data_IF_601445241780
#
_entry.id   IF_601445241780
#
_cell.length_a   1.000
_cell.length_b   1.000
_cell.length_c   1.000
_cell.angle_alpha   90.00
_cell.angle_beta   90.00
_cell.angle_gamma   90.00
#
_symmetry.space_group_name_H-M   'P 1'
#
loop_
_entity.id
_entity.type
_entity.pdbx_description
1 polymer ?
#
# COMPACT_ATOMS: atom_id res chain seq x y z
N UNK A 1 -7.15 -12.94 -14.98
CA UNK A 1 -6.67 -12.21 -15.79
C UNK A 1 -6.90 -10.79 -14.88
N UNK A 2 -6.00 -10.05 -14.61
CA UNK A 2 -5.89 -8.89 -13.30
C UNK A 2 -5.67 -7.71 -14.26
N UNK A 3 -6.49 -6.78 -14.56
CA UNK A 3 -6.20 -5.51 -15.49
C UNK A 3 -5.98 -4.31 -14.72
N UNK A 4 -4.89 -3.71 -14.99
CA UNK A 4 -4.33 -2.34 -14.15
C UNK A 4 -5.20 -1.20 -15.47
N UNK A 5 -5.91 -0.57 -15.15
CA UNK A 5 -6.38 0.62 -15.91
C UNK A 5 -5.93 1.64 -15.92
N UNK A 6 -5.51 2.72 -17.05
CA UNK A 6 -5.16 4.10 -16.51
C UNK A 6 -5.97 4.54 -18.15
N UNK A 7 -6.21 5.88 -17.99
CA UNK A 7 -6.78 6.83 -19.03
C UNK A 7 -5.18 7.15 -19.84
N UNK A 8 -5.73 7.46 -21.07
CA UNK A 8 -4.96 7.98 -21.84
C UNK A 8 -3.87 8.69 -21.50
N UNK A 9 -4.69 9.98 -20.94
CA UNK A 9 -4.31 11.21 -20.62
C UNK A 9 -2.80 10.82 -19.37
N UNK A 10 -3.34 9.94 -18.50
CA UNK A 10 -2.88 9.47 -17.20
C UNK A 10 -1.10 8.96 -17.83
N UNK A 11 -1.25 7.96 -18.49
CA UNK A 11 -0.30 7.09 -19.29
C UNK A 11 0.68 8.11 -19.77
N UNK A 12 0.10 8.77 -20.32
CA UNK A 12 1.21 10.05 -21.21
C UNK A 12 1.49 11.10 -20.50
N UNK A 13 1.10 11.90 -19.05
CA UNK A 13 1.58 12.71 -17.95
C UNK A 13 2.79 11.57 -17.36
N UNK A 14 2.34 10.30 -17.01
CA UNK A 14 3.56 9.41 -16.90
C UNK A 14 4.40 9.32 -17.28
N UNK A 15 4.28 9.22 -18.32
CA UNK A 15 5.96 8.97 -19.51
C UNK A 15 6.24 10.07 -19.88
N UNK A 16 5.82 10.99 -19.65
CA UNK A 16 6.15 12.44 -19.66
C UNK A 16 7.14 12.98 -18.23
N UNK A 17 6.96 12.46 -17.28
CA UNK A 17 7.64 12.26 -15.90
C UNK A 17 8.79 11.01 -16.22
N UNK A 18 9.09 10.45 -17.20
CA UNK A 18 9.75 9.30 -16.82
C UNK A 18 9.13 8.35 -15.76
N UNK A 19 8.17 8.19 -15.05
CA UNK A 19 8.03 7.35 -14.50
C UNK A 19 8.34 5.79 -14.55
N UNK A 20 9.32 4.88 -13.62
CA UNK A 20 9.75 3.73 -14.16
C UNK A 20 8.56 2.29 -14.40
N UNK A 21 7.59 2.23 -13.70
CA UNK A 21 6.41 1.07 -14.58
C UNK A 21 5.84 1.45 -15.74
N UNK A 22 5.77 2.75 -16.19
CA UNK A 22 5.22 3.08 -17.83
C UNK A 22 6.12 3.24 -18.65
N UNK A 23 7.06 3.24 -17.99
CA UNK A 23 8.13 3.28 -19.01
C UNK A 23 9.28 1.75 -19.18
N UNK A 24 8.80 0.86 -18.01
CA UNK A 24 8.76 -0.60 -18.53
C UNK A 24 7.52 -1.02 -19.17
N UNK A 25 6.36 -0.49 -18.80
CA UNK A 25 5.16 -0.77 -19.92
C UNK A 25 5.20 -0.43 -21.72
N UNK A 26 5.89 0.50 -21.87
CA UNK A 26 6.59 0.92 -22.97
C UNK A 26 7.48 0.31 -23.77
N UNK A 27 8.78 -0.34 -22.63
CA UNK A 27 9.88 -0.91 -23.55
C UNK A 27 9.43 -2.42 -23.63
N UNK A 28 9.04 -2.91 -22.84
CA UNK A 28 8.61 -4.38 -22.44
C UNK A 28 7.01 -5.04 -22.84
N UNK A 29 6.36 -3.94 -22.76
CA UNK A 29 4.99 -4.54 -23.47
C UNK A 29 4.74 -4.72 -25.47
N UNK A 30 3.44 -5.43 -24.93
CA UNK A 30 3.43 -6.17 -26.62
C UNK A 30 2.12 -5.42 -26.89
N UNK A 31 2.14 -4.58 -27.56
CA UNK A 31 1.01 -3.47 -28.00
C UNK A 31 -0.16 -4.78 -28.93
N UNK A 32 -1.37 -4.86 -28.23
CA UNK A 32 -2.25 -5.30 -28.58
C UNK A 32 -3.51 -5.07 -29.49
N UNK A 33 -3.62 -3.52 -29.12
CA UNK A 33 -4.77 -2.70 -30.26
C UNK A 33 -3.83 -0.76 -29.54
N UNK A 34 -3.99 -0.21 -30.95
CA UNK A 34 -3.68 1.09 -30.99
C UNK A 34 -4.94 1.56 -32.03
N UNK A 35 -5.30 2.85 -31.45
CA UNK A 35 -6.00 3.95 -31.89
C UNK A 35 -5.42 4.78 -32.34
N UNK A 36 -5.57 4.97 -33.69
CA UNK A 36 -4.70 6.08 -34.44
C UNK A 36 -5.29 7.16 -33.99
N UNK A 37 -4.32 8.03 -33.59
CA UNK A 37 -4.71 9.36 -33.52
C UNK A 37 -3.99 9.55 -32.16
N UNK A 38 -4.04 8.55 -31.43
CA UNK A 38 -3.61 8.56 -29.77
C UNK A 38 -1.90 8.28 -29.68
N UNK A 39 -0.79 8.75 -30.31
CA UNK A 39 0.39 8.17 -29.79
C UNK A 39 0.40 8.17 -28.25
N UNK A 40 1.29 7.60 -28.08
CA UNK A 40 1.95 7.59 -26.43
C UNK A 40 2.96 8.66 -26.51
N UNK A 41 3.17 9.52 -25.49
CA UNK A 41 4.47 10.67 -25.75
C UNK A 41 5.63 9.94 -25.04
N UNK A 42 6.64 10.39 -26.19
CA UNK A 42 8.35 10.21 -25.64
C UNK A 42 8.37 9.61 -24.28
N UNK A 43 8.87 9.16 -23.78
CA UNK A 43 9.22 9.45 -22.62
C UNK A 43 10.33 10.44 -21.94
N UNK A 44 10.18 11.13 -21.20
CA UNK A 44 10.99 11.81 -20.27
C UNK A 44 11.77 10.90 -20.02
N UNK A 45 12.92 11.65 -19.11
CA UNK A 45 14.02 10.73 -17.99
C UNK A 45 14.39 11.80 -16.72
N UNK A 46 13.60 10.65 -15.30
CA UNK A 46 13.80 11.47 -13.85
C UNK A 46 15.40 11.13 -14.29
N UNK A 47 16.18 12.39 -13.54
CA UNK A 47 17.27 11.95 -12.77
C UNK A 47 16.91 10.86 -11.45
N UNK A 48 18.42 10.74 -11.43
CA UNK A 48 18.78 9.90 -9.95
C UNK A 48 18.21 10.76 -8.51
N UNK A 49 18.34 12.20 -8.29
CA UNK A 49 18.03 13.20 -7.72
C UNK A 49 16.42 13.24 -7.48
N UNK A 50 15.69 13.23 -8.60
CA UNK A 50 14.56 14.03 -8.75
C UNK A 50 13.55 12.40 -8.15
N UNK A 51 14.36 10.88 -8.70
CA UNK A 51 13.98 9.68 -7.97
C UNK A 51 13.48 9.85 -6.86
N UNK A 52 14.66 10.34 -6.23
CA UNK A 52 15.34 10.50 -4.84
C UNK A 52 13.97 10.78 -4.24
N UNK A 53 14.06 12.56 -4.52
CA UNK A 53 13.18 13.32 -3.84
C UNK A 53 11.79 12.94 -3.61
N UNK A 54 11.24 12.41 -5.04
CA UNK A 54 9.94 12.00 -4.96
C UNK A 54 10.12 10.82 -4.31
N UNK A 55 10.63 9.92 -3.92
CA UNK A 55 10.21 8.47 -3.34
C UNK A 55 10.90 8.63 -1.74
N UNK A 56 11.29 9.81 -0.91
CA UNK A 56 11.25 10.85 -0.08
C UNK A 56 10.21 11.13 0.03
N UNK A 57 9.00 12.32 -0.41
CA UNK A 57 8.38 12.61 -0.52
C UNK A 57 7.11 11.38 -0.27
N UNK A 58 7.09 10.83 -0.63
CA UNK A 58 5.88 9.80 -0.75
C UNK A 58 6.65 8.96 0.79
N UNK A 59 7.84 8.25 1.49
CA UNK A 59 7.82 7.77 2.06
C UNK A 59 7.51 8.52 3.49
N UNK A 60 7.94 9.60 3.46
CA UNK A 60 7.23 10.52 4.44
C UNK A 60 5.47 11.02 4.95
N UNK A 61 5.15 10.91 3.68
CA UNK A 61 3.57 11.60 3.47
C UNK A 61 2.79 10.07 3.58
N UNK A 62 2.97 8.89 3.54
CA UNK A 62 2.40 8.01 3.81
C UNK A 62 2.70 6.80 4.62
N UNK A 63 3.87 6.50 5.27
CA UNK A 63 4.30 6.80 6.53
C UNK A 63 3.46 7.16 7.59
N UNK A 64 3.93 8.02 7.88
CA UNK A 64 3.40 9.27 8.59
C UNK A 64 1.61 9.01 8.62
N UNK A 65 1.08 9.49 7.68
CA UNK A 65 -0.20 8.50 7.12
C UNK A 65 -0.97 7.33 7.70
N UNK A 66 0.12 6.28 7.92
CA UNK A 66 -0.56 4.81 8.20
C UNK A 66 -0.41 5.08 9.59
N UNK A 67 0.90 5.40 10.57
CA UNK A 67 0.86 5.83 12.15
C UNK A 67 0.24 6.17 11.98
N UNK A 68 -0.71 7.69 11.57
CA UNK A 68 -2.20 8.15 12.57
C UNK A 68 -3.05 7.74 12.09
N UNK A 69 -3.40 6.48 11.20
CA UNK A 69 -4.29 5.70 10.58
C UNK A 69 -4.42 4.59 12.02
N UNK A 70 -3.47 4.09 12.30
CA UNK A 70 -3.28 3.03 13.49
C UNK A 70 -3.85 3.78 14.81
N UNK A 71 -2.98 4.59 15.10
CA UNK A 71 -3.48 5.68 16.66
C UNK A 71 -4.71 6.14 16.43
N UNK A 72 -5.40 6.41 15.41
CA UNK A 72 -6.48 6.72 15.30
C UNK A 72 -7.45 5.68 15.48
N UNK A 73 -7.01 3.90 15.17
CA UNK A 73 -7.96 2.54 14.92
C UNK A 73 -7.69 2.57 16.54
N UNK A 74 -6.74 2.63 17.33
CA UNK A 74 -6.24 2.42 18.46
C UNK A 74 -7.49 3.41 19.73
N UNK A 75 -6.95 4.51 19.25
CA UNK A 75 -8.09 5.21 20.13
C UNK A 75 -10.06 4.81 19.92
N UNK A 76 -10.08 4.59 19.29
CA UNK A 76 -11.40 4.03 18.22
C UNK A 76 -11.58 2.97 19.44
N UNK A 77 -11.26 2.16 19.49
CA UNK A 77 -10.85 0.64 20.04
C UNK A 77 -11.15 0.48 21.38
N UNK A 78 -10.21 2.12 21.72
CA UNK A 78 -10.35 2.49 23.58
C UNK A 78 -11.90 3.00 23.95
N UNK A 79 -12.31 4.11 22.58
CA UNK A 79 -14.01 4.23 23.15
C UNK A 79 -14.66 2.75 22.96
N UNK A 80 -14.40 1.87 22.24
CA UNK A 80 -15.71 0.89 21.81
C UNK A 80 -15.43 0.36 23.33
N UNK A 81 -14.81 0.21 24.62
CA UNK A 81 -14.70 -0.58 25.85
C UNK A 81 -14.61 -2.04 25.54
N UNK A 82 -14.36 -2.39 24.23
CA UNK A 82 -13.98 -4.05 23.81
C UNK A 82 -14.99 -4.36 23.10
N UNK A 83 -16.53 -3.49 23.29
CA UNK A 83 -17.54 -4.08 22.92
C UNK A 83 -17.66 -3.74 20.94
N UNK A 84 -18.85 -4.87 20.45
CA UNK A 84 -19.31 -4.94 19.09
C UNK A 84 -20.20 -3.64 19.17
N UNK A 85 -19.91 -2.41 19.37
CA UNK A 85 -20.35 -0.93 18.98
C UNK A 85 -19.76 0.23 17.64
N UNK A 86 -20.43 1.08 17.49
CA UNK A 86 -19.84 1.62 16.55
C UNK A 86 -18.37 2.17 16.51
N UNK A 87 -17.41 2.11 17.43
CA UNK A 87 -16.65 2.49 17.93
C UNK A 87 -15.35 1.36 17.30
N UNK A 88 -15.71 0.32 17.78
CA UNK A 88 -15.33 -0.76 17.31
C UNK A 88 -14.92 -1.51 15.79
N UNK A 89 -16.19 -0.85 15.05
CA UNK A 89 -16.17 -0.80 13.76
C UNK A 89 -15.40 0.15 13.05
N UNK A 90 -15.29 1.15 13.79
CA UNK A 90 -14.21 2.18 13.23
C UNK A 90 -13.07 1.66 13.10
N UNK A 91 -12.63 1.01 14.39
CA UNK A 91 -11.18 0.84 15.06
C UNK A 91 -11.53 -0.03 13.61
N UNK A 92 -11.87 -1.45 13.75
CA UNK A 92 -11.63 -1.93 12.05
C UNK A 92 -11.16 -1.11 10.63
N UNK A 93 -12.10 -0.77 10.86
CA UNK A 93 -12.03 -0.04 9.34
C UNK A 93 -10.49 0.90 9.02
N UNK A 94 -10.56 1.47 10.85
CA UNK A 94 -9.04 2.95 10.63
C UNK A 94 -7.72 1.61 10.19
N UNK A 95 -7.60 0.44 11.11
CA UNK A 95 -6.48 -0.45 11.29
C UNK A 95 -6.13 -1.12 9.45
N UNK A 96 -7.67 -1.06 8.96
CA UNK A 96 -7.80 -1.74 7.34
C UNK A 96 -6.76 -0.24 6.51
N UNK A 97 -7.29 0.84 6.75
CA UNK A 97 -6.57 1.97 6.22
C UNK A 97 -5.25 2.49 6.49
N UNK A 98 -4.64 2.25 7.84
CA UNK A 98 -3.45 1.63 8.08
C UNK A 98 -2.97 1.08 7.18
N UNK A 99 -3.01 -0.23 7.31
CA UNK A 99 -2.60 -1.40 6.05
C UNK A 99 -2.50 -1.36 4.78
N UNK A 100 -3.22 -0.41 4.28
CA UNK A 100 -3.45 -0.16 2.75
C UNK A 100 -2.58 1.09 2.90
N UNK A 101 -2.48 2.06 3.58
CA UNK A 101 -1.16 2.71 3.40
C UNK A 101 0.32 2.73 3.64
N UNK A 102 0.48 1.81 4.65
CA UNK A 102 2.18 1.34 4.65
C UNK A 102 1.97 0.31 3.33
N UNK A 103 1.10 -0.50 2.72
CA UNK A 103 1.73 -1.03 2.06
C UNK A 103 1.73 0.02 0.29
N UNK A 104 0.79 1.28 0.61
CA UNK A 104 1.26 2.35 -0.70
C UNK A 104 2.30 2.92 -0.39
N UNK A 105 2.91 3.01 0.65
CA UNK A 105 4.56 3.32 1.17
C UNK A 105 4.94 2.95 0.71
N UNK A 106 5.13 1.43 1.28
CA UNK A 106 6.58 0.39 0.14
C UNK A 106 6.58 0.76 -1.15
N UNK A 107 5.22 0.36 -1.79
CA UNK A 107 5.21 0.05 -3.11
C UNK A 107 5.69 1.58 -3.80
N UNK A 108 5.23 2.97 -3.29
CA UNK A 108 5.46 4.38 -3.92
C UNK A 108 7.11 4.14 -3.84
N UNK A 109 7.55 4.14 -2.36
CA UNK A 109 8.84 4.02 -1.82
C UNK A 109 10.17 3.54 -2.87
N UNK A 110 9.67 2.18 -3.32
CA UNK A 110 10.61 1.54 -3.83
C UNK A 110 10.22 1.27 -5.63
N UNK A 111 9.55 2.21 -5.85
CA UNK A 111 8.79 1.87 -7.59
C UNK A 111 8.39 2.36 -8.31
N UNK A 112 8.24 4.24 -7.36
CA UNK A 112 7.83 4.85 -7.68
C UNK A 112 5.96 5.02 -7.93
N UNK A 113 5.65 3.95 -8.19
CA UNK A 113 4.04 3.73 -8.60
C UNK A 113 3.21 2.73 -7.57
N UNK A 114 2.43 2.72 -6.99
CA UNK A 114 1.09 1.99 -6.93
C UNK A 114 -0.03 1.88 -7.25
N UNK A 115 -0.83 0.93 -7.53
CA UNK A 115 -1.90 0.43 -8.12
C UNK A 115 -2.77 1.42 -7.38
N UNK A 116 -4.13 1.66 -7.77
CA UNK A 116 -4.88 2.82 -7.08
C UNK A 116 -6.26 1.37 -6.55
N UNK A 117 -5.94 0.57 -5.81
CA UNK A 117 -6.36 -0.74 -4.91
C UNK A 117 -6.83 -0.30 -3.46
N UNK A 118 -7.96 -0.76 -3.03
CA UNK A 118 -8.15 -0.33 -1.51
C UNK A 118 -7.88 -2.10 -1.28
N UNK A 119 -7.72 -3.52 -2.26
CA UNK A 119 -7.98 -4.27 -1.92
C UNK A 119 -6.34 -4.68 -1.08
N UNK A 120 -6.08 -4.42 0.48
CA UNK A 120 -4.64 -4.73 0.97
C UNK A 120 -4.07 -6.47 0.87
N UNK A 121 -5.06 -7.37 0.24
CA UNK A 121 -4.49 -8.61 0.15
C UNK A 121 -3.58 -8.43 -1.55
N UNK A 122 -4.32 -7.96 -2.30
CA UNK A 122 -3.63 -7.76 -3.79
C UNK A 122 -2.28 -6.27 -2.98
N UNK A 123 -2.08 -5.71 -2.85
CA UNK A 123 -1.37 -4.65 -2.28
C UNK A 123 -0.34 -5.82 -1.45
N UNK A 124 -0.50 -6.39 -0.25
CA UNK A 124 -0.07 -7.11 0.39
C UNK A 124 1.31 -8.04 -0.69
N UNK A 125 0.44 -9.07 -1.60
CA UNK A 125 1.29 -9.62 -2.59
C UNK A 125 1.80 -8.47 -3.39
N UNK A 126 1.91 -8.22 -3.46
CA UNK A 126 2.15 -6.50 -4.79
C UNK A 126 3.91 -6.58 -3.61
N UNK A 127 3.58 -6.29 -2.40
CA UNK A 127 4.36 -6.01 -1.54
C UNK A 127 5.58 -7.14 -1.14
N UNK A 128 5.09 -8.08 -1.02
CA UNK A 128 5.65 -9.05 -0.79
C UNK A 128 6.95 -9.94 -1.89
N UNK A 129 6.35 -9.56 -3.07
CA UNK A 129 7.03 -9.62 -4.91
C UNK A 129 8.64 -8.63 -4.30
N UNK A 130 8.53 -7.36 -3.44
CA UNK A 130 9.47 -6.56 -3.63
C UNK A 130 10.15 -6.91 -2.86
N UNK A 131 9.89 -7.24 -1.44
CA UNK A 131 10.01 -7.74 -0.33
C UNK A 131 9.69 -8.80 0.21
N UNK A 132 10.33 -9.81 0.26
CA UNK A 132 9.66 -11.07 0.76
C UNK A 132 9.79 -11.46 2.22
N UNK A 133 10.29 -10.61 3.00
CA UNK A 133 10.24 -10.75 4.30
C UNK A 133 9.18 -10.30 5.10
N UNK A 134 8.36 -9.35 4.48
CA UNK A 134 7.14 -9.45 4.88
C UNK A 134 5.76 -10.00 4.87
N UNK A 135 6.34 -11.39 4.08
CA UNK A 135 5.43 -12.88 4.27
C UNK A 135 5.22 -12.94 5.49
N UNK A 136 6.29 -12.24 6.50
CA UNK A 136 5.75 -13.21 7.85
C UNK A 136 5.08 -12.45 8.90
N UNK A 137 4.92 -11.30 8.63
CA UNK A 137 4.10 -10.44 9.11
C UNK A 137 2.47 -10.98 9.27
N UNK A 138 2.43 -11.62 8.05
CA UNK A 138 1.23 -12.05 8.39
C UNK A 138 1.28 -13.84 8.67
N UNK A 139 1.40 -14.29 9.85
CA UNK A 139 1.60 -15.89 9.58
C UNK A 139 0.28 -16.87 8.80
N UNK A 140 0.40 -17.64 8.73
CA UNK A 140 -0.73 -18.37 8.02
C UNK A 140 -0.77 -19.97 8.44
N UNK A 141 0.34 -20.32 9.76
CA UNK A 141 0.47 -21.48 10.08
C UNK A 141 -0.60 -22.03 10.78
N UNK A 142 -1.68 -21.06 11.10
CA UNK A 142 -2.99 -21.09 11.94
C UNK A 142 -3.77 -20.45 11.22
N UNK A 143 -5.34 -20.98 10.95
CA UNK A 143 -6.50 -21.02 10.50
C UNK A 143 -7.10 -19.27 11.21
N UNK A 144 -6.70 -19.36 12.59
CA UNK A 144 -7.27 -18.47 13.29
C UNK A 144 -6.59 -16.86 12.31
N UNK A 145 -5.11 -16.79 12.32
CA UNK A 145 -4.56 -15.67 11.64
C UNK A 145 -5.16 -15.22 10.13
N UNK A 146 -4.96 -16.34 9.37
CA UNK A 146 -5.78 -16.67 8.22
C UNK A 146 -7.11 -15.68 8.28
N UNK A 147 -8.10 -16.04 9.17
CA UNK A 147 -9.49 -15.60 9.66
C UNK A 147 -8.89 -14.01 10.46
N UNK A 148 -7.89 -13.47 10.78
CA UNK A 148 -7.98 -12.69 11.55
C UNK A 148 -7.33 -11.23 10.12
N UNK A 149 -6.82 -11.73 9.20
CA UNK A 149 -6.46 -10.79 8.00
C UNK A 149 -7.83 -10.70 7.22
N UNK A 150 -8.60 -11.90 6.96
CA UNK A 150 -9.56 -11.14 6.80
C UNK A 150 -11.11 -10.85 6.67
N UNK A 151 -10.99 -11.02 8.25
CA UNK A 151 -11.56 -9.54 8.93
C UNK A 151 -11.30 -8.30 8.53
N UNK A 152 -9.99 -8.24 8.92
CA UNK A 152 -9.39 -6.69 8.65
C UNK A 152 -9.06 -6.18 7.13
N UNK A 153 -9.29 -7.48 5.98
CA UNK A 153 -9.47 -7.03 5.19
C UNK A 153 -11.46 -6.79 4.55
N UNK A 154 -11.83 -7.14 5.01
CA UNK A 154 -14.12 -7.06 5.18
C UNK A 154 -14.22 -5.70 5.83
N UNK A 155 -13.56 -5.39 6.33
CA UNK A 155 -13.61 -4.27 7.77
C UNK A 155 -13.43 -3.06 6.74
N UNK A 156 -13.44 -2.63 5.50
CA UNK A 156 -13.11 -1.34 4.51
C UNK A 156 -14.78 -1.30 3.89
N UNK A 157 -15.30 -2.61 3.43
CA UNK A 157 -17.11 -2.36 3.35
C UNK A 157 -17.50 -2.81 3.99
N UNK A 158 -17.45 -3.91 4.76
CA UNK A 158 -18.41 -4.62 5.34
C UNK A 158 -18.53 -3.71 7.18
N UNK A 159 -17.44 -3.43 7.68
CA UNK A 159 -17.46 -2.75 9.05
C UNK A 159 -18.46 -1.76 8.92
N UNK A 160 -18.54 -0.55 7.94
CA UNK A 160 -19.79 0.43 8.03
C UNK A 160 -21.11 -0.13 7.36
N UNK A 161 -21.08 -0.83 6.34
CA UNK A 161 -22.45 -1.51 5.73
C UNK A 161 -23.05 -2.70 5.96
N UNK A 162 -22.18 -3.63 6.64
CA UNK A 162 -22.78 -5.12 7.06
C UNK A 162 -23.44 -5.19 8.51
N UNK A 163 -24.70 -5.27 8.88
CA UNK A 163 -24.92 -5.69 10.39
C UNK A 163 -24.71 -7.28 10.75
N UNK A 164 -23.41 -7.93 9.77
CA UNK A 164 -22.98 -9.27 9.99
C UNK A 164 -20.95 -9.28 10.84
N UNK A 165 -21.05 -7.85 10.15
CA UNK A 165 -19.77 -7.53 10.30
C UNK A 165 -19.46 -7.79 11.89
N UNK A 166 -18.48 -8.60 12.52
CA UNK A 166 -17.69 -8.97 13.72
C UNK A 166 -16.94 -9.56 13.81
N UNK A 167 -15.95 -8.70 15.00
CA UNK A 167 -14.64 -8.48 15.33
C UNK A 167 -14.48 -8.44 16.77
N UNK A 168 -13.98 -9.86 17.46
CA UNK A 168 -13.69 -9.33 18.77
C UNK A 168 -12.30 -8.86 19.52
N UNK A 169 -12.52 -7.72 20.28
CA UNK A 169 -11.65 -7.57 20.93
C UNK A 169 -9.65 -7.99 21.07
N UNK A 170 -9.61 -9.14 21.38
CA UNK A 170 -8.36 -9.99 21.00
C UNK A 170 -7.95 -10.04 19.39
N UNK A 171 -8.69 -10.20 18.47
CA UNK A 171 -8.40 -10.40 17.30
C UNK A 171 -8.08 -8.75 17.20
N UNK A 172 -8.92 -7.62 17.07
CA UNK A 172 -8.15 -6.36 16.43
C UNK A 172 -7.06 -6.17 16.88
N UNK A 173 -6.65 -6.47 18.48
CA UNK A 173 -5.29 -6.12 19.06
C UNK A 173 -4.12 -6.99 18.86
N UNK A 174 -4.23 -7.91 18.10
CA UNK A 174 -3.86 -8.84 17.65
C UNK A 174 -3.61 -8.42 16.24
N UNK A 175 -4.59 -7.86 15.53
CA UNK A 175 -3.91 -7.08 13.95
C UNK A 175 -3.19 -5.61 13.95
N UNK A 176 -3.67 -5.25 15.22
CA UNK A 176 -2.13 -4.21 15.77
C UNK A 176 -1.20 -3.94 16.01
N UNK A 177 -0.65 -5.86 16.40
CA UNK A 177 0.09 -5.70 17.21
C UNK A 177 1.19 -5.94 15.32
N UNK A 178 0.35 -6.71 14.28
CA UNK A 178 0.94 -7.35 13.24
C UNK A 178 1.12 -5.54 12.44
N UNK A 179 -0.01 -4.96 12.00
CA UNK A 179 0.24 -3.73 11.93
C UNK A 179 1.65 -2.87 12.20
N UNK A 180 2.03 -3.03 13.05
CA UNK A 180 2.85 -1.81 14.07
C UNK A 180 4.26 -2.83 13.61
N UNK A 181 4.33 -4.09 13.53
CA UNK A 181 5.36 -5.31 12.72
C UNK A 181 5.69 -4.44 11.60
N UNK A 182 5.15 -4.43 10.66
CA UNK A 182 4.67 -4.63 9.25
C UNK A 182 5.04 -2.45 9.42
N UNK A 183 4.40 -2.01 9.73
CA UNK A 183 5.10 -0.36 10.20
C UNK A 183 6.44 -0.39 9.58
N UNK A 184 7.34 -0.82 11.42
CA UNK A 184 8.63 -0.75 11.39
C UNK A 184 9.52 -1.37 10.48
N UNK A 185 8.78 -2.71 9.66
CA UNK A 185 10.03 -3.40 8.60
C UNK A 185 9.73 -2.81 7.16
N UNK A 186 8.59 -2.48 6.87
CA UNK A 186 8.29 -1.15 5.59
C UNK A 186 9.14 0.24 5.88
N UNK A 187 9.40 0.61 7.11
CA UNK A 187 10.06 1.68 7.59
C UNK A 187 12.37 1.61 6.80
N UNK A 188 12.52 0.18 7.79
CA UNK A 188 13.26 0.00 7.83
C UNK A 188 13.90 -0.70 6.22
N UNK A 189 13.06 -1.00 5.38
CA UNK A 189 13.12 -0.98 4.05
C UNK A 189 13.24 0.25 2.99
N UNK A 190 12.54 0.65 3.78
CA UNK A 190 12.23 2.08 2.97
C UNK A 190 13.41 3.03 2.96
N UNK A 191 13.88 3.27 4.11
CA UNK A 191 14.95 3.82 4.66
C UNK A 191 16.22 3.27 3.94
N UNK A 192 16.33 2.26 4.27
CA UNK A 192 17.65 1.55 3.50
C UNK A 192 17.53 1.77 1.87
N UNK A 193 16.54 1.98 1.15
CA UNK A 193 16.52 2.21 -0.34
C UNK A 193 17.23 3.60 -0.42
N UNK A 194 15.99 4.66 0.34
CA UNK A 194 16.53 6.13 0.30
C UNK A 194 17.76 6.05 0.55
N UNK A 195 18.62 5.64 1.18
CA UNK A 195 19.74 5.87 1.41
C UNK A 195 20.76 5.49 0.44
N UNK A 196 20.64 4.15 -0.47
CA UNK A 196 21.14 3.31 -1.21
C UNK A 196 21.22 4.49 -2.61
N UNK A 197 20.01 5.27 -2.70
CA UNK A 197 19.43 5.81 -4.42
C UNK A 197 20.34 7.23 -3.45
N UNK A 198 20.51 7.97 -2.34
CA UNK A 198 20.97 8.88 -2.33
C UNK A 198 22.65 9.03 -2.45
N UNK A 199 23.40 7.93 -2.40
CA UNK A 199 24.84 7.26 -2.47
C UNK A 199 24.88 7.01 -3.86
N UNK A 200 23.88 6.71 -4.78
CA UNK A 200 24.27 6.48 -6.41
C UNK A 200 23.87 7.73 -7.03
N UNK A 201 23.04 8.76 -6.30
CA UNK A 201 22.71 10.41 -7.16
C UNK A 201 24.04 11.39 -6.79
N UNK A 202 24.67 10.86 -5.68
CA UNK A 202 25.49 11.62 -5.36
C UNK A 202 27.03 11.30 -5.89
N UNK A 203 27.19 10.70 -7.14
CA UNK A 203 28.25 9.73 -7.85
C UNK A 203 27.81 10.46 -9.37
#
# INVERSE_FOLDING_TARGET
VEFIVHSYRDVNARLKLGRPFFLDILRDGIELYAEPGYPLATPGAMTAEQQHEEAEKYFNQWYTGSLAALKNSQSSFKESQGEMNAYMRDAAFLAHQATERIYHCLLLTLTLYSPKLHNIGKLRRAANALAPDLASVWPEDKRAYKRCFELLRRAYVEGRYSPHYKITALQLQWLFSRIEDLQERVKQICEAHLREMARTAGK
#
